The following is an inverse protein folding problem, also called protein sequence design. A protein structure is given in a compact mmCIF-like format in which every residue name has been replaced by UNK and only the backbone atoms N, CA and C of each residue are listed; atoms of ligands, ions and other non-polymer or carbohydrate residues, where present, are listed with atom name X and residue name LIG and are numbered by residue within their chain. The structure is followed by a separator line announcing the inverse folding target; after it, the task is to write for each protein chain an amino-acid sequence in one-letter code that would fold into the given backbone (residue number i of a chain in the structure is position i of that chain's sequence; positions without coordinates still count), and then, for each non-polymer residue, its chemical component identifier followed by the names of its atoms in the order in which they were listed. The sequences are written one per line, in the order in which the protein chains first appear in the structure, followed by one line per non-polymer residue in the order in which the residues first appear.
data_IF_342315372502
#
_entry.id   IF_342315372502
#
_cell.length_a   1.000
_cell.length_b   1.000
_cell.length_c   1.000
_cell.angle_alpha   90.00
_cell.angle_beta   90.00
_cell.angle_gamma   90.00
#
_symmetry.space_group_name_H-M   'P 1'
#
loop_
_entity.id
_entity.type
_entity.pdbx_description
1 polymer ?
#
# COMPACT_ATOMS: atom_id res chain seq x y z
N UNK A 1 -6.84 -1.62 23.67
CA UNK A 1 -7.23 -1.54 22.60
C UNK A 1 -5.84 -0.79 22.23
N UNK A 2 -5.06 -0.69 21.47
CA UNK A 2 -3.87 -0.31 20.49
C UNK A 2 -4.58 0.88 20.26
N UNK A 3 -5.37 2.43 20.82
CA UNK A 3 -6.04 3.54 20.02
C UNK A 3 -4.35 4.52 20.03
N UNK A 4 -3.15 3.83 20.90
CA UNK A 4 -2.03 4.65 20.45
C UNK A 4 -1.03 3.88 19.73
N UNK A 5 -1.36 3.94 18.42
CA UNK A 5 -0.49 3.47 16.94
C UNK A 5 0.10 4.70 17.21
N UNK A 6 0.82 4.97 17.83
CA UNK A 6 1.92 5.93 17.51
C UNK A 6 2.36 6.03 16.09
N UNK A 7 2.27 7.13 15.36
CA UNK A 7 2.88 6.91 14.08
C UNK A 7 4.14 7.28 13.53
N UNK A 8 5.10 6.82 14.63
CA UNK A 8 6.36 6.22 14.36
C UNK A 8 6.59 5.17 14.64
N UNK A 9 5.30 4.12 14.73
CA UNK A 9 5.49 2.86 14.88
C UNK A 9 4.70 1.83 13.24
N UNK A 10 3.58 2.58 12.89
CA UNK A 10 3.11 2.92 11.75
C UNK A 10 3.93 1.62 10.67
N UNK A 11 4.88 2.24 10.09
CA UNK A 11 5.89 1.45 9.38
C UNK A 11 6.11 0.17 9.54
N UNK A 12 6.73 0.05 10.84
CA UNK A 12 7.16 -1.14 11.36
C UNK A 12 6.12 -2.07 11.40
N UNK A 13 5.28 -2.02 11.97
CA UNK A 13 3.77 -2.57 12.70
C UNK A 13 3.18 -3.20 11.66
N UNK A 14 2.96 -2.06 10.54
CA UNK A 14 2.32 -1.95 9.67
C UNK A 14 2.40 -3.29 8.58
N UNK A 15 3.99 -3.21 8.30
CA UNK A 15 4.56 -4.43 7.89
C UNK A 15 4.16 -6.06 8.21
N UNK A 16 4.26 -6.10 9.68
CA UNK A 16 3.91 -7.15 10.26
C UNK A 16 2.79 -7.16 10.04
N UNK A 17 1.75 -6.35 10.71
CA UNK A 17 0.56 -7.17 10.06
C UNK A 17 -0.44 -7.10 8.95
N UNK A 18 0.28 -6.43 7.93
CA UNK A 18 0.24 -7.08 6.41
C UNK A 18 0.55 -8.52 6.44
N UNK A 19 1.83 -8.43 7.34
CA UNK A 19 2.39 -10.12 6.71
C UNK A 19 1.48 -11.40 7.82
N UNK A 20 1.22 -11.23 8.55
CA UNK A 20 0.04 -11.58 9.66
C UNK A 20 -1.35 -12.00 8.56
N UNK A 21 -1.80 -10.89 8.15
CA UNK A 21 -3.13 -11.12 7.39
C UNK A 21 -3.03 -11.99 6.28
N UNK A 22 -1.76 -11.97 5.49
CA UNK A 22 -1.95 -13.32 4.60
C UNK A 22 -1.27 -14.23 5.27
N UNK A 23 -1.15 -14.58 6.89
CA UNK A 23 -0.70 -16.36 6.67
C UNK A 23 -1.92 -16.91 7.51
N UNK A 24 -1.46 -18.02 7.95
CA UNK A 24 -1.94 -19.23 8.90
C UNK A 24 -3.22 -18.14 9.97
N UNK A 25 -3.91 -19.17 10.00
CA UNK A 25 -4.92 -18.34 11.68
C UNK A 25 -4.02 -18.59 12.95
N UNK A 26 -3.22 -19.69 12.55
CA UNK A 26 -1.71 -19.85 13.70
C UNK A 26 -0.89 -18.99 13.75
N UNK A 27 0.04 -18.21 12.72
CA UNK A 27 0.71 -17.01 12.69
C UNK A 27 0.12 -16.00 12.66
N UNK A 28 -0.94 -15.49 12.98
CA UNK A 28 -1.64 -14.46 13.53
C UNK A 28 -1.57 -14.64 15.02
N UNK A 29 -1.90 -15.78 15.33
CA UNK A 29 -1.90 -15.97 17.08
C UNK A 29 -0.73 -15.93 17.62
N UNK A 30 0.75 -16.18 17.14
CA UNK A 30 1.90 -16.10 17.35
C UNK A 30 2.38 -14.82 17.67
N UNK A 31 2.49 -14.01 16.06
CA UNK A 31 2.82 -12.67 16.40
C UNK A 31 1.99 -11.52 16.87
N UNK A 32 0.32 -11.54 16.92
CA UNK A 32 -0.12 -10.89 18.39
C UNK A 32 0.08 -11.28 19.47
N UNK A 33 0.17 -12.44 20.08
CA UNK A 33 1.03 -12.69 21.46
C UNK A 33 2.39 -12.21 21.95
N UNK A 34 3.36 -12.62 20.72
CA UNK A 34 5.02 -12.19 20.85
C UNK A 34 4.52 -10.27 20.53
N UNK A 35 3.89 -9.47 20.12
CA UNK A 35 3.71 -8.08 19.91
C UNK A 35 3.38 -7.69 21.36
N UNK A 36 2.54 -8.37 21.88
CA UNK A 36 1.55 -8.01 23.10
C UNK A 36 2.68 -8.33 24.03
N UNK A 37 3.02 -9.60 24.39
CA UNK A 37 4.28 -9.92 25.36
C UNK A 37 5.67 -8.82 25.01
N UNK A 38 5.82 -8.49 23.83
CA UNK A 38 7.53 -7.56 23.44
C UNK A 38 6.97 -6.28 24.24
N UNK A 39 5.61 -5.85 24.12
CA UNK A 39 5.42 -4.59 24.87
C UNK A 39 5.01 -4.63 26.38
N UNK A 40 4.57 -5.22 26.58
CA UNK A 40 4.64 -5.85 28.23
C UNK A 40 5.44 -5.92 28.93
N UNK A 41 6.50 -6.53 28.28
CA UNK A 41 7.83 -6.65 29.02
C UNK A 41 8.42 -5.63 29.40
N UNK A 42 8.76 -4.89 28.72
CA UNK A 42 9.29 -4.00 29.91
C UNK A 42 8.88 -2.70 30.66
N UNK A 43 7.05 -3.42 30.77
CA UNK A 43 6.16 -2.87 32.11
C UNK A 43 6.92 -3.77 32.62
N UNK A 44 6.37 -4.87 32.79
CA UNK A 44 6.66 -6.24 33.85
C UNK A 44 8.14 -5.88 34.08
N UNK A 45 9.15 -6.10 33.89
CA UNK A 45 10.12 -5.64 33.82
C UNK A 45 10.48 -4.37 35.24
N UNK A 46 10.19 -3.26 34.79
CA UNK A 46 10.39 -2.20 35.59
C UNK A 46 9.40 -2.41 36.80
N UNK A 47 7.99 -2.88 36.83
CA UNK A 47 7.40 -3.54 37.97
C UNK A 47 8.03 -4.36 39.04
N UNK A 48 8.78 -5.43 38.35
CA UNK A 48 9.68 -6.47 38.85
C UNK A 48 10.73 -5.78 39.87
N UNK A 49 11.17 -4.75 39.13
CA UNK A 49 12.38 -3.96 39.53
C UNK A 49 12.47 -2.60 40.01
N UNK A 50 12.17 -2.09 41.29
CA UNK A 50 12.12 -0.52 41.30
C UNK A 50 13.47 0.03 41.43
N UNK A 51 14.37 -0.55 41.85
CA UNK A 51 15.62 0.05 42.02
C UNK A 51 16.11 0.48 40.61
N UNK A 52 16.12 0.39 39.04
CA UNK A 52 15.91 0.79 38.33
C UNK A 52 15.33 2.60 37.91
N UNK A 53 14.40 2.55 38.50
CA UNK A 53 13.79 3.49 37.98
C UNK A 53 14.31 4.95 39.06
N UNK A 54 15.50 4.19 39.99
CA UNK A 54 16.01 5.46 41.31
C UNK A 54 17.33 6.11 40.44
N UNK A 55 17.31 4.95 39.16
CA UNK A 55 18.70 5.19 37.67
C UNK A 55 19.06 6.32 37.31
N UNK A 56 17.63 6.22 36.61
CA UNK A 56 17.16 7.63 35.74
C UNK A 56 17.91 9.05 36.21
N UNK A 57 18.25 9.49 35.39
CA UNK A 57 18.79 10.49 35.61
C UNK A 57 17.90 11.48 35.87
N UNK A 58 18.14 12.51 36.64
CA UNK A 58 17.17 13.65 37.09
C UNK A 58 16.63 14.56 36.02
N UNK A 59 15.42 14.62 35.09
CA UNK A 59 15.42 15.37 34.70
C UNK A 59 15.39 16.75 34.04
N UNK A 60 16.52 17.23 32.98
CA UNK A 60 17.23 17.83 33.07
C UNK A 60 17.48 18.09 31.07
N UNK A 61 18.57 18.77 30.75
CA UNK A 61 19.16 19.09 29.14
C UNK A 61 18.89 17.97 28.59
N UNK A 62 19.70 16.89 29.03
CA UNK A 62 19.45 15.85 28.36
C UNK A 62 17.84 15.30 27.41
N UNK A 63 17.10 15.45 28.65
CA UNK A 63 15.36 15.30 28.14
C UNK A 63 15.23 16.16 26.53
N UNK A 64 15.48 17.32 27.02
CA UNK A 64 15.57 18.35 25.43
C UNK A 64 15.78 17.90 24.26
N UNK A 65 17.18 17.35 24.50
CA UNK A 65 18.17 16.58 23.01
C UNK A 65 17.26 15.37 22.81
N UNK A 66 16.21 14.61 24.10
CA UNK A 66 16.18 13.54 23.63
C UNK A 66 14.25 13.64 22.83
N UNK A 67 13.50 15.09 23.30
CA UNK A 67 12.73 15.27 22.25
C UNK A 67 12.70 16.12 21.22
N UNK A 68 14.03 16.83 20.73
CA UNK A 68 14.51 17.35 19.56
C UNK A 68 14.89 15.86 18.84
N UNK A 69 15.77 14.91 19.05
CA UNK A 69 15.86 13.48 18.37
C UNK A 69 14.51 12.88 18.42
N UNK A 70 13.55 12.71 18.91
CA UNK A 70 12.05 12.21 18.84
C UNK A 70 11.37 12.54 17.86
N UNK A 71 11.28 14.40 18.11
CA UNK A 71 10.84 14.93 16.48
C UNK A 71 11.12 15.34 15.66
N UNK A 72 12.56 15.29 15.22
CA UNK A 72 13.33 14.85 14.16
C UNK A 72 12.92 13.76 12.99
N UNK A 73 12.87 12.43 14.42
CA UNK A 73 12.44 11.31 13.62
C UNK A 73 10.85 11.54 13.24
N UNK A 74 9.79 12.06 13.88
CA UNK A 74 8.84 11.97 13.34
C UNK A 74 8.50 12.65 12.64
N UNK A 75 9.35 14.00 12.33
CA UNK A 75 9.02 14.62 10.95
C UNK A 75 9.94 13.85 9.87
N UNK A 76 11.17 12.99 9.73
CA UNK A 76 10.86 12.21 8.80
C UNK A 76 10.11 10.93 8.11
N UNK A 77 9.38 10.47 9.66
CA UNK A 77 8.14 9.97 9.21
C UNK A 77 6.89 10.60 8.31
N UNK A 78 6.66 11.78 8.73
CA UNK A 78 5.57 12.81 7.83
C UNK A 78 6.16 13.20 6.81
N UNK A 79 7.47 13.50 6.51
CA UNK A 79 7.73 13.70 4.80
C UNK A 79 7.88 12.27 4.19
N UNK A 80 8.19 11.32 4.58
CA UNK A 80 7.85 10.03 4.18
C UNK A 80 6.29 9.66 3.84
N UNK A 81 5.67 9.78 4.51
CA UNK A 81 4.60 9.26 4.61
C UNK A 81 3.80 10.68 3.34
N UNK A 82 4.21 11.73 3.34
CA UNK A 82 3.66 12.80 2.51
C UNK A 82 4.46 12.26 0.73
N UNK A 83 5.22 11.40 1.43
CA UNK A 83 6.24 11.09 -0.32
C UNK A 83 5.38 10.06 -1.00
N UNK A 84 4.87 8.73 0.13
CA UNK A 84 3.77 7.91 0.03
C UNK A 84 2.33 8.04 -0.68
N UNK A 85 1.92 9.25 -0.08
CA UNK A 85 0.70 10.12 -0.20
C UNK A 85 0.34 10.77 -1.29
N UNK A 86 1.94 11.35 -2.19
CA UNK A 86 1.83 12.01 -3.41
C UNK A 86 1.80 11.00 -4.72
N UNK A 87 2.36 9.10 -4.16
CA UNK A 87 2.83 8.62 -4.95
C UNK A 87 0.85 7.51 -5.28
N UNK A 88 -0.10 7.99 -4.24
CA UNK A 88 -1.74 6.88 -4.08
C UNK A 88 -2.29 8.37 -4.59
N UNK A 89 -2.20 9.39 -4.29
CA UNK A 89 -3.60 10.50 -4.42
C UNK A 89 -3.05 11.28 -5.10
N UNK A 90 -2.14 11.49 -6.12
CA UNK A 90 -1.41 12.28 -6.59
C UNK A 90 -1.11 13.40 -6.02
N UNK A 91 -0.50 13.96 -6.89
CA UNK A 91 0.62 15.47 -6.10
C UNK A 91 -0.37 16.66 -5.26
N UNK A 92 -1.47 16.72 -6.45
CA UNK A 92 -2.61 17.87 -6.06
C UNK A 92 -2.87 17.37 -4.72
N UNK A 93 -3.18 16.21 -4.66
CA UNK A 93 -4.16 15.83 -3.14
C UNK A 93 -2.84 16.21 -1.69
N UNK A 94 -1.45 15.83 -2.01
CA UNK A 94 -0.53 16.04 -0.82
C UNK A 94 0.00 17.42 -0.83
N UNK A 95 -0.52 18.23 -2.01
CA UNK A 95 -0.29 19.43 -1.51
C UNK A 95 -1.16 20.50 -0.80
N UNK A 96 -2.87 20.00 -1.17
CA UNK A 96 -3.62 20.53 -0.55
C UNK A 96 -3.48 20.28 0.63
N UNK A 97 -3.32 19.17 1.64
CA UNK A 97 -3.08 17.98 2.67
C UNK A 97 -1.56 19.27 3.64
N UNK A 98 -0.51 19.16 2.68
CA UNK A 98 0.41 19.96 3.46
C UNK A 98 -0.08 21.10 3.56
N UNK A 99 -0.57 22.04 2.58
CA UNK A 99 -0.85 23.45 3.10
C UNK A 99 -1.93 23.71 3.57
N UNK A 100 -3.04 22.51 3.94
CA UNK A 100 -3.80 22.35 5.15
C UNK A 100 -2.94 22.50 6.52
N UNK A 101 -2.55 21.40 6.80
CA UNK A 101 -1.40 21.05 7.73
C UNK A 101 -0.71 22.80 8.35
N UNK A 102 0.20 23.01 7.28
CA UNK A 102 1.25 24.32 7.47
C UNK A 102 0.06 25.40 8.21
N UNK A 103 -1.02 25.66 7.32
CA UNK A 103 -1.92 26.78 7.43
C UNK A 103 -2.42 26.45 8.88
N UNK A 104 -2.64 25.05 9.51
CA UNK A 104 -3.14 24.98 10.74
C UNK A 104 -2.15 25.23 11.92
N UNK A 105 -0.27 24.69 11.69
CA UNK A 105 0.14 25.17 12.44
C UNK A 105 0.37 26.59 12.86
N UNK A 106 0.53 27.27 11.67
CA UNK A 106 0.83 28.81 11.44
C UNK A 106 -0.16 29.18 12.53
N UNK A 107 -1.69 29.36 12.19
CA UNK A 107 -2.23 29.82 12.81
C UNK A 107 -2.91 29.30 14.35
N UNK A 108 -2.06 28.59 15.03
CA UNK A 108 -1.89 27.82 15.98
C UNK A 108 -0.74 28.42 16.61
N UNK A 109 0.42 28.75 16.17
CA UNK A 109 1.53 29.81 16.83
C UNK A 109 1.35 30.54 16.92
N UNK A 110 1.01 31.61 15.77
CA UNK A 110 0.26 33.12 15.92
C UNK A 110 -1.02 33.53 16.66
N UNK A 111 0.01 34.34 17.53
CA UNK A 111 -0.61 35.30 18.74
C UNK A 111 -1.86 36.49 18.57
N UNK A 112 -1.80 36.46 17.13
CA UNK A 112 -2.00 37.91 16.62
C UNK A 112 -3.96 38.02 16.86
N UNK A 113 -4.50 36.51 16.67
CA UNK A 113 -5.75 36.15 16.64
C UNK A 113 -6.46 36.10 18.27
N UNK A 114 -7.63 36.92 18.29
CA UNK A 114 -8.18 36.76 19.44
C UNK A 114 -9.03 35.19 19.39
N UNK A 115 -9.35 34.81 20.77
CA UNK A 115 -9.15 33.27 21.01
C UNK A 115 -10.60 32.70 20.12
N UNK A 116 -11.93 33.13 20.11
CA UNK A 116 -12.61 32.59 19.20
C UNK A 116 -12.73 32.97 17.73
N UNK A 117 -11.92 33.91 17.56
CA UNK A 117 -11.28 33.69 15.51
C UNK A 117 -10.67 32.55 15.58
N UNK A 118 -9.43 32.01 16.50
CA UNK A 118 -8.63 31.42 16.40
C UNK A 118 -9.66 29.93 16.21
N UNK A 119 -10.13 30.05 17.11
CA UNK A 119 -10.91 28.92 17.16
C UNK A 119 -12.17 28.42 16.23
N UNK A 120 -12.44 29.47 15.77
CA UNK A 120 -13.20 29.31 14.34
C UNK A 120 -12.39 29.09 13.31
N UNK A 121 -11.33 29.29 13.40
CA UNK A 121 -9.92 29.09 11.63
C UNK A 121 -9.72 27.71 11.99
N UNK A 122 -9.20 27.29 13.44
CA UNK A 122 -9.06 25.91 13.30
C UNK A 122 -10.10 24.99 13.36
N UNK A 123 -11.11 25.23 13.29
CA UNK A 123 -12.49 24.31 13.10
C UNK A 123 -12.65 24.38 11.85
N UNK A 124 -12.81 25.49 10.81
CA UNK A 124 -12.72 25.45 9.28
C UNK A 124 -11.66 24.88 8.95
N UNK A 125 -10.10 24.89 9.54
CA UNK A 125 -9.29 24.13 8.72
C UNK A 125 -9.55 22.69 8.48
N UNK A 126 -9.83 22.21 9.98
CA UNK A 126 -9.93 20.77 10.31
C UNK A 126 -11.05 20.24 9.63
N UNK A 127 -12.09 20.91 9.48
CA UNK A 127 -12.99 20.48 8.16
C UNK A 127 -12.77 20.34 6.98
N UNK A 128 -12.23 21.64 6.50
CA UNK A 128 -11.75 21.66 4.84
C UNK A 128 -10.53 20.60 4.97
N UNK A 129 -10.17 20.34 5.41
CA UNK A 129 -8.72 19.02 5.58
C UNK A 129 -9.06 17.65 5.61
N UNK A 130 -10.59 17.48 6.24
CA UNK A 130 -11.36 16.25 6.37
C UNK A 130 -12.11 15.75 4.94
N UNK A 131 -12.49 17.49 4.00
CA UNK A 131 -13.59 16.97 3.53
C UNK A 131 -12.72 16.83 1.83
N UNK A 132 -11.65 17.97 2.02
CA UNK A 132 -10.91 18.20 0.48
C UNK A 132 -10.07 16.68 -0.30
N UNK A 133 -9.25 15.92 0.63
CA UNK A 133 -9.02 14.47 0.38
C UNK A 133 -10.46 13.32 -0.53
N UNK A 134 -11.65 13.57 0.20
CA UNK A 134 -13.07 12.55 -0.10
C UNK A 134 -13.03 13.20 -1.56
N UNK A 135 -13.03 14.73 -1.90
CA UNK A 135 -13.60 15.29 -3.15
C UNK A 135 -12.60 15.29 -4.47
N UNK A 136 -11.30 15.44 -3.88
CA UNK A 136 -10.21 15.28 -4.77
C UNK A 136 -10.13 14.06 -5.64
N UNK A 137 -10.36 12.62 -4.37
CA UNK A 137 -9.94 11.69 -5.05
C UNK A 137 -10.82 11.32 -6.20
N UNK A 138 -12.44 11.97 -5.84
CA UNK A 138 -12.72 10.85 -7.49
C UNK A 138 -12.74 12.08 -8.52
N UNK A 139 -11.81 12.58 -8.71
CA UNK A 139 -11.39 13.14 -10.17
C UNK A 139 -10.12 12.61 -10.81
N UNK A 140 -9.27 11.79 -10.13
CA UNK A 140 -8.19 11.63 -10.37
C UNK A 140 -8.25 10.53 -11.28
N UNK A 141 -9.05 9.85 -11.59
CA UNK A 141 -9.57 8.87 -12.86
C UNK A 141 -8.73 8.77 -13.67
N UNK A 142 -8.34 9.43 -14.72
CA UNK A 142 -7.16 9.42 -15.76
C UNK A 142 -5.88 9.17 -15.67
N UNK A 143 -5.14 8.03 -15.27
CA UNK A 143 -4.15 8.06 -15.25
C UNK A 143 -4.01 6.93 -16.33
N UNK A 144 -3.33 6.61 -17.50
CA UNK A 144 -3.06 6.25 -18.64
C UNK A 144 -2.40 4.77 -18.36
N UNK A 145 -3.61 3.91 -18.68
CA UNK A 145 -2.74 2.51 -19.11
C UNK A 145 -1.41 2.95 -19.42
N UNK A 146 -0.42 1.61 -18.84
CA UNK A 146 0.81 1.96 -19.72
C UNK A 146 0.68 1.57 -21.44
N UNK A 147 1.23 2.27 -22.08
CA UNK A 147 0.67 2.39 -23.73
C UNK A 147 0.24 0.93 -24.42
N UNK A 148 0.76 -0.26 -23.75
CA UNK A 148 -0.20 -1.57 -24.71
C UNK A 148 -0.86 -2.53 -23.79
N UNK A 149 -1.81 -2.07 -22.31
CA UNK A 149 -2.37 -2.80 -21.64
C UNK A 149 -3.92 -2.68 -21.79
N UNK A 150 -4.47 -3.30 -21.81
CA UNK A 150 -5.84 -3.33 -22.31
C UNK A 150 -6.74 -3.30 -20.72
N UNK A 151 -7.52 -2.73 -20.45
CA UNK A 151 -8.59 -2.72 -19.60
C UNK A 151 -8.89 -4.31 -19.22
N UNK A 152 -8.87 -4.30 -17.98
CA UNK A 152 -9.90 -6.19 -17.87
C UNK A 152 -11.15 -6.27 -17.98
N UNK A 153 -11.43 -7.23 -19.15
CA UNK A 153 -12.72 -8.06 -18.81
C UNK A 153 -12.97 -9.42 -18.93
N UNK A 154 -13.23 -9.80 -18.24
CA UNK A 154 -13.51 -11.37 -17.97
C UNK A 154 -14.08 -11.67 -19.18
N UNK A 155 -15.02 -11.47 -19.56
CA UNK A 155 -15.82 -12.41 -20.60
C UNK A 155 -15.30 -11.62 -22.21
N UNK A 156 -13.51 -11.28 -22.29
CA UNK A 156 -12.85 -11.34 -24.09
C UNK A 156 -11.92 -12.65 -23.33
N UNK A 157 -11.37 -12.83 -22.34
CA UNK A 157 -10.77 -14.18 -21.75
C UNK A 157 -10.98 -15.57 -22.71
N UNK A 158 -12.14 -15.76 -23.00
CA UNK A 158 -12.00 -17.14 -23.47
C UNK A 158 -12.48 -16.81 -24.94
N UNK A 159 -12.77 -15.28 -25.66
CA UNK A 159 -12.75 -15.51 -26.87
C UNK A 159 -11.61 -15.01 -27.36
N UNK A 160 -10.13 -14.44 -26.58
CA UNK A 160 -8.80 -14.59 -27.67
C UNK A 160 -7.98 -15.80 -27.41
N UNK A 161 -8.39 -16.56 -26.07
CA UNK A 161 -7.81 -18.12 -26.17
C UNK A 161 -8.28 -18.52 -26.95
N UNK A 162 -9.54 -18.38 -27.34
CA UNK A 162 -9.80 -19.20 -28.64
C UNK A 162 -9.69 -18.71 -30.28
N UNK A 163 -8.90 -17.75 -30.47
CA UNK A 163 -8.78 -17.23 -31.44
C UNK A 163 -7.07 -17.28 -31.56
N UNK A 164 -6.42 -18.31 -30.56
CA UNK A 164 -5.20 -18.46 -30.51
C UNK A 164 -3.95 -17.58 -29.64
N UNK A 165 -4.80 -16.55 -28.67
CA UNK A 165 -3.73 -15.58 -28.48
C UNK A 165 -3.64 -16.14 -26.99
N UNK A 166 -2.65 -15.57 -26.20
CA UNK A 166 -2.27 -15.69 -25.00
C UNK A 166 -2.83 -14.38 -24.24
N UNK A 167 -3.51 -14.94 -23.16
CA UNK A 167 -3.81 -13.79 -22.40
C UNK A 167 -3.29 -13.75 -21.04
N UNK A 168 -2.24 -12.39 -20.54
CA UNK A 168 -1.82 -12.31 -19.30
C UNK A 168 -2.44 -10.90 -18.55
N UNK A 169 -3.49 -11.73 -17.44
CA UNK A 169 -3.82 -10.70 -16.41
C UNK A 169 -3.16 -10.41 -15.28
N UNK A 170 -2.86 -8.97 -15.36
CA UNK A 170 -2.51 -8.65 -13.71
C UNK A 170 -3.79 -7.65 -13.28
N UNK A 171 -3.93 -8.28 -11.95
CA UNK A 171 -4.69 -7.97 -10.56
C UNK A 171 -3.69 -6.83 -9.98
N UNK A 172 -4.10 -5.43 -9.71
CA UNK A 172 -2.92 -4.73 -9.51
C UNK A 172 -3.55 -3.61 -8.47
N UNK A 173 -2.75 -2.39 -8.01
CA UNK A 173 -3.84 -1.31 -7.31
C UNK A 173 -2.00 -0.29 -6.69
N UNK A 174 -2.65 0.90 -7.24
CA UNK A 174 -1.70 1.91 -6.64
C UNK A 174 -1.10 1.95 -4.46
N UNK A 175 -1.60 0.78 -3.99
CA UNK A 175 -1.13 0.88 -2.92
C UNK A 175 -0.77 -0.55 -2.77
N UNK A 176 -0.55 -1.13 -3.87
CA UNK A 176 -0.24 -2.66 -3.62
C UNK A 176 1.82 -1.99 -3.60
N UNK A 177 2.61 -2.20 -2.59
CA UNK A 177 3.50 -2.29 -2.81
C UNK A 177 4.58 -3.37 -3.58
N UNK A 178 3.94 -4.48 -2.90
CA UNK A 178 4.36 -6.08 -3.71
C UNK A 178 3.78 -6.15 -5.65
N UNK A 179 3.13 -5.97 -5.76
CA UNK A 179 2.75 -5.29 -6.99
C UNK A 179 3.78 -4.56 -7.98
N UNK A 180 4.08 -2.97 -7.41
CA UNK A 180 5.10 -2.15 -7.69
C UNK A 180 6.80 -2.37 -8.15
N UNK A 181 7.07 -3.52 -7.03
CA UNK A 181 8.03 -4.28 -6.90
C UNK A 181 8.25 -4.96 -8.08
N UNK A 182 6.89 -6.16 -8.54
CA UNK A 182 7.31 -6.85 -9.59
C UNK A 182 7.20 -6.44 -10.64
N UNK A 183 6.00 -5.04 -10.78
CA UNK A 183 6.19 -4.69 -12.41
C UNK A 183 6.96 -4.01 -12.38
N UNK A 184 8.72 -3.45 -11.57
CA UNK A 184 9.54 -2.86 -12.13
C UNK A 184 10.83 -3.33 -11.84
N UNK A 185 10.97 -5.04 -11.41
CA UNK A 185 11.78 -5.97 -11.51
C UNK A 185 11.28 -6.91 -12.18
N UNK A 186 10.37 -6.93 -12.34
CA UNK A 186 9.90 -8.05 -13.58
C UNK A 186 9.10 -7.88 -15.03
N UNK A 187 7.83 -7.23 -14.88
CA UNK A 187 7.52 -6.93 -15.97
C UNK A 187 7.39 -6.03 -16.90
N UNK A 188 8.59 -5.27 -16.23
CA UNK A 188 8.68 -3.78 -16.98
C UNK A 188 10.08 -3.62 -17.40
N UNK A 189 10.75 -5.25 -17.35
CA UNK A 189 12.27 -5.91 -17.65
C UNK A 189 11.71 -6.66 -18.69
N UNK A 190 12.92 -6.73 -19.28
CA UNK A 190 13.53 -7.91 -20.74
C UNK A 190 13.87 -8.84 -20.24
N UNK A 191 13.63 -9.99 -20.54
CA UNK A 191 12.96 -10.21 -22.11
C UNK A 191 11.18 -10.01 -21.70
N UNK A 192 10.92 -10.27 -20.10
CA UNK A 192 9.26 -10.22 -20.13
C UNK A 192 8.47 -9.00 -21.06
N UNK A 193 8.85 -7.63 -20.67
CA UNK A 193 7.93 -6.25 -21.15
C UNK A 193 7.71 -6.48 -22.73
N UNK A 194 9.26 -6.90 -23.65
CA UNK A 194 9.24 -7.22 -24.82
C UNK A 194 8.14 -8.76 -25.50
N UNK A 195 8.03 -9.38 -24.74
CA UNK A 195 7.22 -10.50 -24.54
C UNK A 195 5.34 -10.22 -24.78
N UNK A 196 5.40 -9.68 -23.30
CA UNK A 196 3.95 -8.48 -23.39
C UNK A 196 3.36 -7.63 -24.39
N UNK A 197 4.35 -7.52 -24.89
CA UNK A 197 4.16 -6.41 -25.80
C UNK A 197 3.79 -6.88 -27.49
N UNK A 198 4.02 -8.74 -27.88
CA UNK A 198 4.07 -8.94 -28.91
C UNK A 198 2.65 -9.56 -29.57
N UNK A 199 2.45 -9.56 -30.45
CA UNK A 199 0.98 -9.71 -30.97
C UNK A 199 0.26 -10.60 -30.76
N UNK A 200 0.92 -11.27 -30.51
CA UNK A 200 0.60 -12.84 -30.14
C UNK A 200 -0.26 -12.95 -28.51
N UNK A 201 0.54 -11.71 -27.56
CA UNK A 201 -0.12 -11.70 -25.99
C UNK A 201 -0.77 -10.62 -25.83
N UNK A 202 -2.24 -10.46 -25.10
CA UNK A 202 -3.00 -9.39 -24.76
C UNK A 202 -2.46 -9.30 -23.18
N UNK A 203 -2.35 -8.29 -22.67
CA UNK A 203 -2.13 -8.09 -21.74
C UNK A 203 -2.77 -7.21 -21.36
N UNK A 204 -3.98 -7.80 -20.34
CA UNK A 204 -4.60 -7.48 -19.53
C UNK A 204 -4.46 -6.44 -18.17
N UNK A 205 -5.02 -5.42 -17.75
CA UNK A 205 -4.64 -4.81 -16.32
C UNK A 205 -6.05 -4.75 -15.88
N UNK A 206 -6.37 -5.27 -14.43
CA UNK A 206 -6.86 -4.88 -13.54
C UNK A 206 -6.57 -4.19 -12.47
N UNK A 207 -7.17 -2.73 -12.61
CA UNK A 207 -6.88 -1.69 -11.69
C UNK A 207 -7.55 -2.04 -10.44
N UNK A 208 -7.33 -2.59 -9.38
CA UNK A 208 -8.04 -2.56 -7.40
C UNK A 208 -7.72 -1.56 -6.64
N UNK A 209 -7.15 -0.29 -6.97
CA UNK A 209 -6.90 0.56 -6.36
C UNK A 209 -8.38 0.90 -5.73
N UNK A 210 -9.60 0.40 -7.05
CA UNK A 210 -11.38 1.06 -6.04
C UNK A 210 -11.86 0.11 -5.87
N UNK A 211 -12.50 -0.19 -4.88
CA UNK A 211 -13.56 -1.39 -4.87
C UNK A 211 -14.18 -1.41 -6.05
N UNK A 212 -14.17 -2.96 -6.77
CA UNK A 212 -14.60 -2.84 -7.82
C UNK A 212 -15.30 -4.64 -7.65
N UNK A 213 -16.57 -4.85 -7.87
CA UNK A 213 -17.25 -6.08 -7.83
C UNK A 213 -16.83 -7.20 -8.72
N UNK A 214 -16.35 -6.82 -9.85
CA UNK A 214 -15.99 -7.85 -11.38
C UNK A 214 -14.79 -7.84 -10.63
N UNK A 215 -13.97 -7.67 -10.53
CA UNK A 215 -12.45 -7.93 -9.88
C UNK A 215 -12.66 -8.94 -8.94
N UNK A 216 -13.44 -8.72 -7.61
CA UNK A 216 -14.02 -9.37 -6.37
C UNK A 216 -13.97 -10.41 -6.85
N UNK A 217 -15.17 -10.74 -7.88
CA UNK A 217 -15.84 -11.96 -7.95
C UNK A 217 -15.03 -12.99 -9.19
N UNK A 218 -14.33 -11.84 -9.59
CA UNK A 218 -13.32 -12.72 -10.37
C UNK A 218 -12.08 -13.58 -9.67
N UNK A 219 -11.86 -12.73 -8.78
CA UNK A 219 -10.40 -13.51 -7.60
C UNK A 219 -10.74 -14.55 -6.82
N UNK A 220 -12.46 -14.45 -6.61
CA UNK A 220 -13.22 -15.24 -6.24
C UNK A 220 -13.30 -16.61 -6.39
N UNK A 221 -13.51 -16.42 -7.81
CA UNK A 221 -13.40 -17.70 -9.09
C UNK A 221 -12.17 -18.20 -8.82
N UNK A 222 -11.05 -17.63 -8.91
CA UNK A 222 -9.87 -18.28 -8.95
C UNK A 222 -9.08 -18.65 -7.34
N UNK A 223 -10.23 -18.63 -6.29
CA UNK A 223 -9.67 -18.73 -4.86
C UNK A 223 -8.84 -17.99 -4.51
N UNK A 224 -8.52 -16.87 -4.68
CA UNK A 224 -8.25 -15.77 -4.07
C UNK A 224 -8.74 -14.75 -3.63
N UNK A 225 -8.34 -14.07 -2.48
CA UNK A 225 -8.48 -13.01 -1.90
C UNK A 225 -7.88 -11.13 -1.71
N UNK A 226 -6.78 -11.83 -2.23
CA UNK A 226 -6.25 -10.59 -2.57
C UNK A 226 -5.45 -10.03 -3.64
N UNK A 227 -4.12 -8.90 -4.06
CA UNK A 227 -3.16 -8.98 -4.87
C UNK A 227 -1.72 -8.98 -4.26
N UNK A 228 -0.90 -8.94 -4.58
CA UNK A 228 -0.75 -9.00 -6.07
C UNK A 228 -1.38 -10.61 -6.60
N UNK A 229 -2.08 -10.35 -7.78
CA UNK A 229 -2.55 -11.80 -8.73
C UNK A 229 -2.50 -11.87 -9.96
N UNK A 230 -1.79 -12.98 -10.69
CA UNK A 230 -1.32 -12.74 -11.82
C UNK A 230 -1.59 -14.24 -12.68
N UNK A 231 -2.27 -13.95 -13.95
CA UNK A 231 -2.46 -15.42 -14.40
C UNK A 231 -2.21 -15.20 -15.82
N UNK A 232 -1.82 -16.62 -16.50
CA UNK A 232 -2.08 -16.64 -18.04
C UNK A 232 -2.68 -17.58 -18.58
N UNK A 233 -3.73 -17.01 -19.24
CA UNK A 233 -4.73 -18.07 -20.45
C UNK A 233 -3.61 -18.07 -21.70
N UNK A 234 -4.06 -19.56 -22.56
CA UNK A 234 -3.51 -19.55 -23.42
C UNK A 234 -4.31 -20.43 -23.81
N UNK A 235 -4.40 -20.72 -25.44
CA UNK A 235 -4.96 -22.16 -26.31
C UNK A 235 -4.45 -23.31 -25.37
N UNK A 236 -3.53 -24.12 -25.11
CA UNK A 236 -3.11 -24.83 -24.08
C UNK A 236 -3.21 -24.60 -22.33
N UNK A 237 -3.28 -23.67 -22.25
CA UNK A 237 -4.15 -23.34 -20.56
C UNK A 237 -5.34 -22.74 -20.90
N UNK A 238 -6.44 -23.23 -21.18
CA UNK A 238 -7.65 -22.32 -21.23
C UNK A 238 -8.47 -22.01 -19.88
N UNK A 239 -7.85 -23.04 -18.81
CA UNK A 239 -8.17 -22.59 -17.38
C UNK A 239 -7.13 -21.78 -16.70
N UNK A 240 -6.02 -20.97 -17.09
CA UNK A 240 -4.91 -20.33 -17.05
C UNK A 240 -4.09 -20.74 -15.93
N UNK A 241 -2.71 -20.31 -15.97
CA UNK A 241 -1.48 -20.65 -14.84
C UNK A 241 -1.64 -19.56 -14.19
N UNK A 242 -1.73 -20.53 -13.00
CA UNK A 242 -1.76 -19.18 -11.74
C UNK A 242 0.11 -18.48 -11.03
N UNK A 243 -0.03 -17.48 -11.67
CA UNK A 243 1.53 -17.57 -10.82
C UNK A 243 1.51 -16.71 -9.73
N UNK A 244 2.57 -16.68 -8.96
CA UNK A 244 3.19 -16.57 -7.61
C UNK A 244 2.86 -15.20 -7.74
N UNK A 245 2.84 -14.83 -5.96
CA UNK A 245 2.68 -13.80 -5.79
C UNK A 245 3.89 -12.64 -5.76
N UNK A 246 4.87 -13.22 -5.42
CA UNK A 246 6.31 -12.82 -5.94
C UNK A 246 6.41 -13.33 -7.14
N UNK A 247 6.63 -12.14 -8.47
CA UNK A 247 7.02 -12.30 -9.54
C UNK A 247 8.62 -13.18 -9.70
N UNK A 248 9.00 -13.79 -11.06
CA UNK A 248 10.24 -13.84 -11.51
C UNK A 248 10.37 -13.91 -12.98
N UNK A 249 10.98 -13.54 -13.42
CA UNK A 249 10.95 -13.48 -14.86
C UNK A 249 11.21 -15.20 -15.34
N UNK A 250 11.94 -15.98 -15.05
CA UNK A 250 11.94 -17.00 -15.93
C UNK A 250 10.15 -17.67 -15.62
N UNK A 251 9.68 -17.53 -14.31
CA UNK A 251 7.99 -17.96 -13.91
C UNK A 251 7.39 -17.24 -15.52
N UNK A 252 7.13 -16.22 -15.70
CA UNK A 252 6.47 -15.58 -16.35
C UNK A 252 6.83 -15.82 -17.88
N UNK A 253 8.39 -16.02 -18.27
CA UNK A 253 8.59 -16.55 -19.64
C UNK A 253 8.04 -18.14 -20.07
N UNK A 254 8.18 -18.99 -18.87
CA UNK A 254 7.66 -20.38 -19.07
C UNK A 254 6.52 -20.40 -19.18
N UNK A 255 5.47 -19.58 -18.42
CA UNK A 255 3.85 -19.73 -18.15
C UNK A 255 3.31 -19.35 -19.59
N UNK A 256 4.15 -18.11 -19.97
CA UNK A 256 3.94 -17.67 -21.21
C UNK A 256 4.37 -18.39 -22.53
N UNK A 257 5.23 -19.47 -22.31
CA UNK A 257 5.53 -20.28 -23.17
C UNK A 257 4.59 -21.87 -23.37
N UNK A 258 4.32 -22.00 -22.37
CA UNK A 258 3.21 -23.23 -22.07
C UNK A 258 2.30 -22.88 -22.24
N UNK A 259 1.64 -21.99 -21.73
CA UNK A 259 0.13 -21.59 -22.83
C UNK A 259 0.15 -21.22 -23.78
N UNK A 260 0.74 -20.62 -24.94
CA UNK A 260 1.19 -20.71 -26.34
C UNK A 260 1.18 -22.19 -26.87
N UNK A 261 1.63 -23.00 -26.44
CA UNK A 261 2.21 -24.52 -26.81
C UNK A 261 0.79 -25.24 -27.18
N UNK A 262 0.30 -25.09 -28.28
CA UNK A 262 -0.81 -26.39 -28.45
C UNK A 262 0.22 -27.61 -28.72
N UNK A 263 -0.38 -28.47 -27.48
CA UNK A 263 0.36 -30.01 -27.52
C UNK A 263 -0.42 -30.67 -29.40
#
# INVERSE_FOLDING_TARGET
AAILATPCSAPFLGTAIAFALTGSSFDVLIIFTSLGLGLALPYLLFAARPSWVTHLPKPGRWMVAVKWVLGALLATTAIWLLWVLIGVAGIRVAGVVSVLTLVFLLCSILPALGLRLRALALTAVAVLALITPFVMVQKGAERSLSQNWTEFNQSDIPRLVSQGKTVFVDVTADWCLSCKVNKGLVLDREPVATLLRSENVVAMQADWTRPNSDIATYLETQNRFGIPFNIVYGPSAPNGILLSEILSISAVVDALATARQRK
#
